data_IF_853505077568
#
_entry.id   IF_853505077568
#
_cell.length_a   1.000
_cell.length_b   1.000
_cell.length_c   1.000
_cell.angle_alpha   90.00
_cell.angle_beta   90.00
_cell.angle_gamma   90.00
#
_symmetry.space_group_name_H-M   'P 1'
#
loop_
_entity.id
_entity.type
_entity.pdbx_description
1 polymer ?
#
# COMPACT_ATOMS: atom_id res chain seq x y z
N UNK A 1 7.81 5.79 -1.08
CA UNK A 1 6.92 4.84 0.08
C UNK A 1 6.26 5.46 0.95
N UNK A 2 6.34 7.20 1.45
CA UNK A 2 5.67 8.04 2.23
C UNK A 2 4.19 8.08 1.79
N UNK A 3 3.90 8.29 0.33
CA UNK A 3 2.71 8.73 -0.08
C UNK A 3 2.10 7.74 -0.18
N UNK A 4 2.54 6.21 -0.10
CA UNK A 4 1.44 5.21 0.10
C UNK A 4 0.98 4.57 1.75
N UNK A 5 1.99 5.00 2.39
CA UNK A 5 1.55 4.99 3.68
C UNK A 5 0.23 6.25 4.47
N UNK A 6 0.42 6.85 3.67
CA UNK A 6 -0.21 7.88 3.81
C UNK A 6 -2.00 7.91 3.28
N UNK A 7 -1.86 7.53 1.96
CA UNK A 7 -3.31 7.09 1.37
C UNK A 7 -3.81 6.26 2.33
N UNK A 8 -2.70 4.72 2.74
CA UNK A 8 -3.41 3.75 3.84
C UNK A 8 -3.91 4.29 4.67
N UNK A 9 -3.48 5.03 5.43
CA UNK A 9 -3.55 5.75 6.95
C UNK A 9 -5.33 6.02 6.32
N UNK A 10 -5.52 6.98 5.55
CA UNK A 10 -6.88 8.25 4.72
C UNK A 10 -7.68 7.06 4.71
N UNK A 11 -7.92 5.95 4.20
CA UNK A 11 -8.12 4.80 3.94
C UNK A 11 -9.10 3.61 5.03
N UNK A 12 -8.10 3.43 5.83
CA UNK A 12 -8.17 2.99 7.01
C UNK A 12 -9.31 3.84 7.81
N UNK A 13 -8.92 5.54 8.04
CA UNK A 13 -9.68 6.34 8.57
C UNK A 13 -10.93 6.90 8.33
N UNK A 14 -11.16 6.43 6.66
CA UNK A 14 -12.63 6.62 6.10
C UNK A 14 -13.58 5.39 6.56
N UNK A 15 -13.10 4.31 6.35
CA UNK A 15 -13.76 2.89 6.46
C UNK A 15 -13.89 2.14 8.11
N UNK A 16 -12.99 3.20 8.71
CA UNK A 16 -12.49 2.11 10.38
C UNK A 16 -14.32 2.32 11.20
N UNK A 17 -14.27 3.55 10.71
CA UNK A 17 -16.35 3.28 11.50
C UNK A 17 -17.16 2.22 10.96
N UNK A 18 -17.01 2.16 9.98
CA UNK A 18 -17.83 0.78 9.20
C UNK A 18 -17.91 -0.70 9.84
N UNK A 19 -16.14 -0.57 10.40
CA UNK A 19 -15.94 -1.99 11.38
C UNK A 19 -16.41 -2.05 12.09
N UNK A 20 -15.97 -0.49 13.29
CA UNK A 20 -16.48 -1.35 14.46
C UNK A 20 -18.16 -1.06 14.90
N UNK A 21 -18.74 -0.48 13.83
CA UNK A 21 -20.04 -0.33 13.80
C UNK A 21 -20.84 -2.20 13.54
N UNK A 22 -20.01 -2.62 12.96
CA UNK A 22 -20.25 -4.01 12.35
C UNK A 22 -20.44 -4.91 13.93
N UNK A 23 -19.35 -5.02 14.01
CA UNK A 23 -18.95 -5.58 15.55
C UNK A 23 -20.12 -5.52 16.66
N UNK A 24 -20.33 -4.09 16.68
CA UNK A 24 -21.01 -3.61 17.74
C UNK A 24 -22.48 -4.27 17.98
N UNK A 25 -23.01 -4.10 16.38
CA UNK A 25 -24.47 -4.72 16.15
C UNK A 25 -24.01 -6.27 15.77
N UNK A 26 -23.86 -6.78 15.32
CA UNK A 26 -23.49 -8.20 15.42
C UNK A 26 -23.41 -9.00 17.05
N UNK A 27 -23.06 -7.94 18.11
CA UNK A 27 -23.25 -8.52 19.35
C UNK A 27 -24.47 -8.02 20.10
N UNK A 28 -25.12 -7.23 19.41
CA UNK A 28 -26.14 -6.50 19.80
C UNK A 28 -27.41 -7.51 19.23
N UNK A 29 -27.24 -7.99 18.36
CA UNK A 29 -28.42 -9.31 17.22
C UNK A 29 -28.11 -10.37 18.38
N UNK A 30 -27.15 -10.37 19.19
CA UNK A 30 -27.31 -11.68 20.16
C UNK A 30 -28.36 -11.18 21.47
N UNK A 31 -28.64 -10.46 21.68
CA UNK A 31 -29.14 -9.74 22.96
C UNK A 31 -30.53 -8.55 22.71
N UNK A 32 -30.83 -8.76 21.62
CA UNK A 32 -32.68 -7.95 21.38
C UNK A 32 -33.24 -8.76 20.05
N UNK A 33 -34.25 -9.32 20.68
CA UNK A 33 -35.72 -9.50 19.93
C UNK A 33 -35.84 -8.00 18.71
N UNK A 34 -35.87 -8.22 17.52
CA UNK A 34 -35.76 -7.14 16.78
C UNK A 34 -35.23 -6.61 15.50
N UNK A 35 -33.72 -7.36 15.27
CA UNK A 35 -33.16 -7.04 13.82
C UNK A 35 -33.94 -8.47 13.00
N UNK A 36 -34.27 -7.39 12.01
CA UNK A 36 -35.17 -8.85 10.30
C UNK A 36 -33.79 -9.15 10.24
N UNK A 37 -33.81 -10.25 9.82
CA UNK A 37 -33.31 -11.29 9.06
C UNK A 37 -32.17 -10.51 7.69
N UNK A 38 -33.28 -9.55 7.24
CA UNK A 38 -33.37 -9.01 5.62
C UNK A 38 -32.19 -7.89 6.17
N UNK A 39 -32.44 -7.14 7.40
CA UNK A 39 -31.33 -6.01 7.79
C UNK A 39 -30.07 -6.19 7.90
N UNK A 40 -30.11 -7.69 8.56
CA UNK A 40 -28.78 -7.83 8.62
C UNK A 40 -27.77 -8.25 7.41
N UNK A 41 -28.63 -8.95 6.48
CA UNK A 41 -27.87 -8.82 5.08
C UNK A 41 -27.89 -7.88 4.19
N UNK A 42 -28.47 -6.99 4.21
CA UNK A 42 -28.45 -5.42 3.88
C UNK A 42 -26.90 -5.16 4.64
N UNK A 43 -26.49 -4.96 5.44
CA UNK A 43 -25.20 -4.69 6.24
C UNK A 43 -23.94 -5.20 6.07
N UNK A 44 -24.48 -6.72 5.02
CA UNK A 44 -23.56 -7.72 4.81
C UNK A 44 -23.43 -7.43 3.27
N UNK A 45 -23.93 -6.92 2.46
CA UNK A 45 -24.23 -6.49 1.09
C UNK A 45 -22.96 -4.74 1.07
N UNK A 46 -23.75 -4.26 2.22
CA UNK A 46 -22.92 -2.94 2.41
C UNK A 46 -21.26 -3.09 2.49
N UNK A 47 -20.94 -3.53 3.43
CA UNK A 47 -19.69 -4.19 3.90
C UNK A 47 -18.58 -5.21 2.51
N UNK A 48 -19.40 -5.88 1.85
CA UNK A 48 -18.84 -6.48 0.66
C UNK A 48 -18.52 -5.55 -0.21
N UNK A 49 -19.37 -4.31 -0.36
CA UNK A 49 -19.10 -3.45 -1.22
C UNK A 49 -17.87 -2.35 -0.95
N UNK A 50 -17.82 -2.64 0.59
CA UNK A 50 -16.61 -1.83 1.10
C UNK A 50 -15.43 -2.71 0.81
N UNK A 51 -15.20 -3.50 0.70
CA UNK A 51 -13.77 -4.61 0.34
C UNK A 51 -14.02 -4.45 -0.91
N UNK A 52 -14.68 -4.43 -1.97
CA UNK A 52 -14.65 -4.41 -3.41
C UNK A 52 -14.03 -2.92 -3.30
N UNK A 53 -14.41 -1.97 -2.77
CA UNK A 53 -14.01 -0.78 -3.14
C UNK A 53 -12.37 -0.05 -2.62
N UNK A 54 -12.41 -1.41 -1.48
CA UNK A 54 -11.16 -0.81 -0.71
C UNK A 54 -10.00 -1.82 -2.28
N UNK A 55 -10.65 -3.17 -1.94
CA UNK A 55 -9.45 -4.02 -2.43
C UNK A 55 -9.07 -3.32 -4.23
N UNK A 56 -10.31 -3.15 -4.86
CA UNK A 56 -9.76 -2.10 -6.01
C UNK A 56 -9.14 -1.24 -6.15
N UNK A 57 -9.12 -0.30 -4.89
CA UNK A 57 -8.46 1.16 -5.08
C UNK A 57 -7.09 0.61 -4.92
N UNK A 58 -6.62 0.35 -4.10
CA UNK A 58 -5.34 -0.78 -3.77
C UNK A 58 -4.69 -1.63 -4.99
N UNK A 59 -5.55 -1.92 -5.95
CA UNK A 59 -5.26 -2.72 -7.03
C UNK A 59 -4.83 -1.78 -7.90
N UNK A 60 -5.40 -0.62 -8.33
CA UNK A 60 -5.47 0.49 -9.26
C UNK A 60 -3.92 1.06 -8.47
N UNK A 61 -3.85 1.34 -7.04
CA UNK A 61 -2.37 2.31 -7.15
C UNK A 61 -1.22 1.55 -7.21
N UNK A 62 -1.42 -0.13 -6.89
CA UNK A 62 -0.13 -1.02 -7.02
C UNK A 62 0.05 -1.30 -8.89
N UNK A 63 -1.09 -1.19 -9.84
CA UNK A 63 -0.88 -1.33 -11.08
C UNK A 63 0.16 0.21 -11.33
N UNK A 64 -0.29 0.83 -10.72
CA UNK A 64 0.29 2.50 -11.39
C UNK A 64 1.44 2.49 -10.69
N UNK A 65 2.27 2.12 -9.85
CA UNK A 65 3.48 1.65 -9.03
C UNK A 65 4.10 0.81 -9.99
N UNK A 66 3.32 -0.29 -10.39
CA UNK A 66 4.24 -1.38 -11.32
C UNK A 66 4.35 -0.66 -12.95
N UNK A 67 3.61 -0.04 -12.59
CA UNK A 67 3.59 0.59 -14.54
C UNK A 67 4.64 1.59 -14.20
N UNK A 68 4.98 2.38 -12.87
CA UNK A 68 6.25 3.24 -12.80
C UNK A 68 7.38 2.83 -12.71
N UNK A 69 7.57 1.76 -12.12
CA UNK A 69 8.58 1.00 -11.92
C UNK A 69 9.38 0.43 -13.01
N UNK A 70 8.99 0.23 -14.32
CA UNK A 70 9.76 -0.24 -15.16
C UNK A 70 10.22 -1.87 -14.83
N UNK A 71 10.12 -2.43 -13.99
CA UNK A 71 10.97 -3.70 -13.29
C UNK A 71 10.76 -4.66 -13.99
N UNK A 72 11.58 -5.64 -13.85
CA UNK A 72 11.42 -6.84 -14.24
C UNK A 72 10.03 -7.68 -13.44
N UNK A 73 10.26 -8.64 -14.35
CA UNK A 73 8.94 -9.54 -13.61
C UNK A 73 9.43 -10.51 -12.58
N UNK A 74 9.19 -9.36 -11.39
CA UNK A 74 9.27 -10.26 -10.27
C UNK A 74 7.71 -11.18 -9.66
N UNK A 75 7.72 -12.58 -9.60
CA UNK A 75 6.44 -13.04 -8.97
C UNK A 75 5.96 -12.31 -7.39
N UNK A 76 6.67 -11.98 -6.62
CA UNK A 76 6.86 -11.43 -5.80
C UNK A 76 6.09 -9.90 -5.36
N UNK A 77 6.27 -8.98 -6.38
CA UNK A 77 5.62 -8.21 -6.40
C UNK A 77 4.41 -8.12 -7.05
N UNK A 78 3.49 -9.16 -7.35
CA UNK A 78 2.64 -9.53 -8.37
C UNK A 78 1.80 -10.78 -6.96
N UNK A 79 1.81 -11.32 -6.12
CA UNK A 79 1.36 -11.89 -5.13
C UNK A 79 0.27 -10.59 -4.31
N UNK A 80 0.49 -10.14 -4.45
CA UNK A 80 -0.05 -8.87 -3.58
C UNK A 80 -1.76 -8.87 -4.35
N UNK A 81 -1.66 -8.60 -5.52
CA UNK A 81 -2.54 -8.38 -6.51
C UNK A 81 -3.33 -9.32 -6.89
N UNK A 82 -2.56 -10.46 -7.32
CA UNK A 82 -3.80 -11.57 -6.80
C UNK A 82 -4.51 -12.20 -6.05
N UNK A 83 -3.98 -11.76 -4.89
CA UNK A 83 -4.63 -12.05 -3.45
C UNK A 83 -5.44 -11.09 -3.67
N UNK A 84 -5.45 -9.77 -3.74
CA UNK A 84 -6.43 -8.78 -3.53
C UNK A 84 -7.46 -9.03 -4.72
N UNK A 85 -7.06 -9.56 -6.15
CA UNK A 85 -8.42 -9.64 -7.16
C UNK A 85 -9.25 -11.33 -6.53
N UNK A 86 -8.51 -12.03 -5.74
CA UNK A 86 -9.18 -13.18 -5.15
C UNK A 86 -10.44 -12.52 -3.67
N UNK A 87 -9.86 -11.74 -3.39
CA UNK A 87 -10.41 -10.94 -2.05
C UNK A 87 -12.26 -10.54 -2.89
N UNK A 88 -11.47 -9.82 -3.97
CA UNK A 88 -12.82 -9.04 -4.44
C UNK A 88 -13.63 -10.07 -4.94
N UNK A 89 -13.47 -11.25 -5.63
CA UNK A 89 -14.08 -12.58 -6.12
C UNK A 89 -14.97 -13.10 -5.13
N UNK A 90 -13.98 -13.40 -4.20
CA UNK A 90 -14.99 -13.89 -2.97
C UNK A 90 -16.21 -12.94 -2.07
N UNK A 91 -15.94 -11.58 -2.57
CA UNK A 91 -16.82 -10.39 -1.87
C UNK A 91 -17.64 -10.59 -2.72
N UNK A 92 -17.21 -10.59 -4.12
CA UNK A 92 -18.91 -10.95 -5.01
C UNK A 92 -19.79 -12.01 -4.51
N UNK A 93 -18.95 -13.10 -4.23
CA UNK A 93 -19.68 -14.36 -3.93
C UNK A 93 -20.94 -14.04 -2.72
N UNK A 94 -20.06 -13.36 -1.66
CA UNK A 94 -21.11 -12.93 -0.56
C UNK A 94 -22.16 -12.17 -1.05
N UNK A 95 -21.80 -11.11 -1.51
CA UNK A 95 -22.83 -9.96 -2.01
C UNK A 95 -23.68 -10.56 -2.91
N UNK A 96 -23.62 -11.29 -3.86
CA UNK A 96 -24.72 -12.01 -4.56
C UNK A 96 -25.53 -12.99 -3.83
N UNK A 97 -25.19 -13.61 -2.55
CA UNK A 97 -25.70 -14.69 -1.41
C UNK A 97 -26.55 -13.62 -1.05
N UNK A 98 -26.10 -12.60 -0.80
CA UNK A 98 -26.64 -11.66 0.40
C UNK A 98 -28.10 -10.81 -0.42
N UNK A 99 -27.68 -10.86 -1.32
CA UNK A 99 -28.86 -9.92 -2.34
C UNK A 99 -29.99 -11.31 -2.12
N UNK A 100 -30.01 -12.72 -2.51
CA UNK A 100 -30.98 -13.03 -2.54
C UNK A 100 -31.67 -13.53 -1.08
N UNK A 101 -30.49 -13.47 -0.31
CA UNK A 101 -31.19 -13.64 1.45
C UNK A 101 -32.34 -12.58 1.63
N UNK A 102 -32.14 -11.16 1.13
CA UNK A 102 -32.77 -10.04 1.23
C UNK A 102 -34.06 -10.04 0.52
N UNK A 103 -34.06 -10.86 -0.78
CA UNK A 103 -35.18 -11.13 -1.59
C UNK A 103 -36.07 -12.13 -1.05
N UNK A 104 -35.41 -13.13 -0.32
CA UNK A 104 -36.10 -14.46 -0.30
C UNK A 104 -36.77 -14.31 1.49
N UNK A 105 -35.95 -13.46 1.90
CA UNK A 105 -36.14 -13.55 3.53
C UNK A 105 -35.67 -14.95 4.31
N UNK A 106 -35.24 -15.64 3.22
CA UNK A 106 -34.74 -16.86 4.18
C UNK A 106 -32.85 -16.83 4.37
N UNK A 107 -32.26 -17.21 5.64
CA UNK A 107 -31.06 -16.91 5.37
C UNK A 107 -30.04 -18.22 4.87
N UNK A 108 -28.82 -17.37 4.60
CA UNK A 108 -27.98 -18.26 4.00
C UNK A 108 -26.65 -18.01 4.42
N UNK A 109 -26.04 -18.61 5.58
CA UNK A 109 -24.81 -18.68 6.33
C UNK A 109 -23.79 -18.51 5.29
N UNK A 110 -24.08 -19.05 4.05
CA UNK A 110 -22.38 -19.16 2.71
C UNK A 110 -22.30 -17.64 2.88
N UNK A 111 -23.36 -16.73 2.12
CA UNK A 111 -23.21 -14.94 2.23
C UNK A 111 -22.06 -14.78 3.46
N UNK A 112 -22.03 -15.42 4.33
CA UNK A 112 -21.92 -15.07 6.10
C UNK A 112 -19.56 -15.31 5.74
N UNK A 113 -19.91 -16.73 5.39
CA UNK A 113 -18.69 -17.51 4.98
C UNK A 113 -17.61 -16.77 4.24
N UNK A 114 -18.59 -16.52 3.00
CA UNK A 114 -17.88 -16.03 1.82
C UNK A 114 -17.20 -14.17 2.13
N UNK A 115 -18.03 -13.46 2.73
CA UNK A 115 -17.50 -12.40 3.47
C UNK A 115 -16.57 -12.07 4.29
N UNK A 116 -16.14 -13.22 5.19
CA UNK A 116 -15.08 -13.45 6.48
C UNK A 116 -13.93 -13.57 5.73
N UNK A 117 -14.21 -14.79 4.52
CA UNK A 117 -12.92 -15.32 3.84
C UNK A 117 -12.20 -13.75 2.84
N UNK A 118 -13.28 -13.13 2.06
CA UNK A 118 -12.65 -11.81 1.52
C UNK A 118 -11.89 -11.19 2.15
N UNK A 119 -12.71 -10.81 3.83
CA UNK A 119 -12.10 -10.01 4.45
C UNK A 119 -10.41 -10.41 4.84
N UNK A 120 -10.44 -11.72 5.19
CA UNK A 120 -9.58 -12.12 5.77
C UNK A 120 -8.19 -12.11 4.52
N UNK A 121 -8.63 -12.62 3.12
CA UNK A 121 -8.12 -12.56 1.96
C UNK A 121 -7.63 -11.31 1.63
N UNK A 122 -8.60 -10.30 1.81
CA UNK A 122 -8.04 -8.92 1.97
C UNK A 122 -7.18 -8.15 2.85
N UNK A 123 -6.92 -8.37 4.20
CA UNK A 123 -5.89 -7.80 5.16
C UNK A 123 -4.61 -8.89 4.64
N UNK A 124 -4.71 -10.49 4.78
CA UNK A 124 -3.29 -10.78 3.66
C UNK A 124 -2.93 -9.99 2.50
N UNK A 125 -3.99 -9.89 1.39
CA UNK A 125 -3.44 -8.96 0.12
C UNK A 125 -2.34 -7.48 0.64
N UNK A 126 -3.42 -7.01 1.56
CA UNK A 126 -2.67 -5.36 2.29
C UNK A 126 -1.32 -5.95 2.97
N UNK A 127 -1.35 -6.42 4.12
CA UNK A 127 0.11 -7.40 4.60
C UNK A 127 1.04 -7.76 3.19
N UNK A 128 0.80 -7.84 2.10
CA UNK A 128 1.85 -8.84 1.47
C UNK A 128 2.54 -7.43 0.73
N UNK A 129 1.59 -6.22 0.64
CA UNK A 129 2.31 -5.01 -0.01
C UNK A 129 3.35 -4.58 0.86
N UNK A 130 3.87 -4.52 1.85
CA UNK A 130 4.71 -4.03 2.53
C UNK A 130 5.99 -4.89 2.40
N UNK A 131 5.83 -6.24 1.57
CA UNK A 131 6.51 -7.05 1.38
C UNK A 131 7.42 -6.72 -0.23
N UNK A 132 6.93 -5.71 -1.26
CA UNK A 132 7.27 -5.00 -2.05
C UNK A 132 8.47 -4.02 -1.73
N UNK A 133 9.85 -4.76 -2.27
CA UNK A 133 10.73 -4.54 -2.00
C UNK A 133 10.63 -2.85 -2.92
N UNK A 134 10.37 -1.50 -2.71
CA UNK A 134 10.87 -0.70 -3.98
C UNK A 134 12.49 -1.40 -4.11
N UNK A 135 13.03 -1.26 -5.44
CA UNK A 135 13.88 -1.01 -5.90
C UNK A 135 15.01 -0.22 -5.06
N UNK A 136 15.95 -0.54 -4.08
CA UNK A 136 16.63 -0.19 -3.01
C UNK A 136 18.15 0.55 -3.99
N UNK A 137 18.38 0.56 -4.83
CA UNK A 137 19.00 0.99 -6.17
C UNK A 137 18.74 2.33 -6.95
N UNK A 138 17.15 2.96 -6.49
CA UNK A 138 17.06 4.01 -7.09
C UNK A 138 16.79 4.67 -5.97
N UNK A 139 16.29 4.25 -4.24
CA UNK A 139 16.46 5.05 -3.31
C UNK A 139 17.37 6.74 -3.04
N UNK A 140 16.66 7.60 -2.81
CA UNK A 140 17.74 8.57 -2.35
C UNK A 140 18.71 8.40 -1.25
N UNK A 141 18.04 7.36 -0.29
CA UNK A 141 19.16 6.71 0.85
C UNK A 141 19.87 5.99 0.63
N UNK A 142 20.03 5.37 -0.22
CA UNK A 142 21.04 4.60 -1.10
C UNK A 142 22.01 4.69 -1.62
N UNK A 143 21.72 6.10 -2.51
CA UNK A 143 22.64 7.05 -2.81
C UNK A 143 23.54 7.99 -2.14
N UNK A 144 23.00 8.27 -1.02
CA UNK A 144 23.85 9.29 -0.24
C UNK A 144 24.69 8.51 0.88
N UNK A 145 23.94 6.88 0.73
CA UNK A 145 25.12 6.06 1.76
C UNK A 145 26.01 5.45 0.31
N UNK A 146 25.93 5.41 -0.69
CA UNK A 146 26.96 4.94 -1.73
C UNK A 146 28.04 6.17 -2.01
N UNK A 147 27.35 7.35 -1.49
CA UNK A 147 28.09 9.02 -1.74
C UNK A 147 29.43 8.88 -0.28
N UNK A 148 28.97 8.28 0.78
CA UNK A 148 29.08 7.93 2.25
C UNK A 148 30.26 7.16 1.92
N UNK A 149 30.09 6.27 1.24
CA UNK A 149 30.88 5.09 0.95
C UNK A 149 32.10 5.12 0.56
N UNK A 150 32.41 6.19 -0.58
CA UNK A 150 32.80 6.12 -1.82
C UNK A 150 33.90 7.47 -1.71
N UNK A 151 33.41 8.40 -0.36
CA UNK A 151 34.13 9.66 -0.35
C UNK A 151 34.63 9.93 0.80
N UNK A 152 34.68 9.09 1.39
CA UNK A 152 35.45 8.67 3.16
C UNK A 152 37.13 9.41 2.95
N UNK A 153 37.36 9.67 1.71
CA UNK A 153 38.88 9.88 1.88
C UNK A 153 38.94 11.73 1.43
N UNK A 154 37.53 12.58 1.29
CA UNK A 154 37.51 14.21 1.20
C UNK A 154 37.01 14.29 2.14
N UNK A 155 36.67 13.68 3.60
CA UNK A 155 35.79 14.79 4.47
C UNK A 155 34.56 13.77 4.43
N UNK A 156 34.18 13.57 5.79
CA UNK A 156 33.04 12.08 5.24
C UNK A 156 31.33 13.18 4.98
N UNK A 157 31.29 13.68 4.18
CA UNK A 157 30.68 13.65 3.52
C UNK A 157 28.77 12.75 3.52
N UNK A 158 28.06 12.88 4.58
CA UNK A 158 27.07 11.99 4.97
C UNK A 158 25.75 12.83 4.90
N UNK A 159 24.80 11.73 5.19
CA UNK A 159 23.56 12.38 4.72
C UNK A 159 23.21 14.12 5.79
N UNK A 160 23.79 14.11 6.85
CA UNK A 160 23.69 15.51 7.37
C UNK A 160 24.25 16.58 7.23
N UNK A 161 25.21 16.83 6.44
CA UNK A 161 25.98 17.66 5.54
C UNK A 161 25.29 18.28 4.32
N UNK A 162 24.84 17.17 3.49
CA UNK A 162 24.19 17.46 2.51
C UNK A 162 22.99 18.53 2.77
N UNK A 163 23.37 20.22 2.51
CA UNK A 163 22.44 20.75 2.04
C UNK A 163 20.96 20.94 1.10
N UNK A 164 21.64 20.57 0.15
CA UNK A 164 20.56 20.55 -0.93
C UNK A 164 20.71 19.23 -1.77
N UNK A 165 19.98 18.88 -2.87
CA UNK A 165 19.77 17.87 -3.55
C UNK A 165 18.69 18.42 -4.81
N UNK A 166 19.41 18.78 -6.18
CA UNK A 166 18.70 19.13 -7.19
C UNK A 166 18.85 17.76 -7.78
N UNK A 167 17.69 17.40 -8.77
CA UNK A 167 17.45 16.53 -9.71
C UNK A 167 17.34 17.39 -11.29
N UNK A 168 18.35 16.78 -11.94
CA UNK A 168 18.50 17.00 -13.71
C UNK A 168 18.63 16.02 -14.33
N UNK A 169 17.64 15.71 -15.09
CA UNK A 169 17.75 14.37 -15.57
C UNK A 169 17.43 13.31 -15.11
N UNK A 170 18.75 12.54 -15.68
CA UNK A 170 18.78 11.09 -15.05
C UNK A 170 20.10 11.46 -13.74
N UNK A 171 20.21 12.63 -13.40
CA UNK A 171 21.35 12.87 -12.49
C UNK A 171 20.90 13.63 -11.07
N UNK A 172 21.61 13.15 -10.01
CA UNK A 172 21.44 14.23 -9.00
C UNK A 172 22.71 14.92 -8.62
N UNK A 173 22.10 16.26 -8.41
CA UNK A 173 23.05 17.09 -7.90
C UNK A 173 23.07 17.56 -6.18
N UNK A 174 24.19 16.67 -5.58
CA UNK A 174 23.98 17.35 -4.44
C UNK A 174 24.75 18.20 -3.77
N UNK A 175 24.91 19.28 -3.12
CA UNK A 175 25.44 20.33 -2.51
C UNK A 175 25.74 20.16 -0.93
N UNK A 176 26.95 19.95 -0.71
CA UNK A 176 27.46 19.43 0.84
C UNK A 176 27.80 20.45 1.46
N UNK A 177 27.87 20.81 2.62
CA UNK A 177 28.67 21.93 3.50
C UNK A 177 29.46 21.37 4.30
N UNK A 178 30.85 21.26 3.79
CA UNK A 178 32.17 20.77 4.84
C UNK A 178 33.31 21.94 5.66
N UNK A 179 33.09 21.97 6.69
CA UNK A 179 34.33 22.80 7.28
C UNK A 179 35.19 23.62 6.50
N UNK A 180 35.15 23.12 5.62
CA UNK A 180 36.63 23.27 4.28
C UNK A 180 36.24 24.36 3.04
N UNK A 181 35.44 23.32 2.85
CA UNK A 181 34.66 24.22 1.61
C UNK A 181 33.44 23.61 0.98
N UNK A 182 32.59 24.36 0.34
CA UNK A 182 31.25 23.59 -0.21
C UNK A 182 31.35 22.56 -0.94
N UNK A 183 30.92 21.17 -1.38
CA UNK A 183 31.52 20.44 -2.05
C UNK A 183 30.13 20.01 -3.26
N UNK A 184 30.02 20.06 -4.09
CA UNK A 184 29.33 19.62 -5.11
C UNK A 184 29.44 18.31 -5.62
N UNK A 185 28.56 17.26 -5.21
CA UNK A 185 28.68 15.87 -6.02
C UNK A 185 27.46 15.30 -7.19
N UNK A 186 27.81 15.35 -8.07
CA UNK A 186 27.07 14.85 -9.49
C UNK A 186 26.74 13.52 -9.52
N UNK A 187 26.22 12.73 -8.91
CA UNK A 187 25.81 11.47 -8.43
C UNK A 187 24.49 10.88 -10.04
N UNK A 188 25.30 9.78 -10.68
CA UNK A 188 24.48 9.20 -12.25
C UNK A 188 23.15 8.33 -11.56
N UNK A 189 22.18 8.78 -11.29
CA UNK A 189 21.01 7.73 -11.26
C UNK A 189 20.82 5.96 -12.11
N UNK A 190 21.69 6.36 -13.84
CA UNK A 190 21.37 5.11 -13.95
C UNK A 190 22.79 4.47 -14.13
N UNK A 191 24.09 5.21 -14.06
CA UNK A 191 25.32 4.72 -13.32
C UNK A 191 25.36 3.40 -12.41
N UNK A 192 24.69 4.29 -11.31
CA UNK A 192 24.62 4.14 -10.31
C UNK A 192 26.09 4.69 -9.30
N UNK A 193 26.98 5.55 -9.87
CA UNK A 193 28.30 5.94 -9.40
C UNK A 193 27.86 7.43 -9.28
N UNK A 194 29.19 8.11 -8.90
CA UNK A 194 29.82 9.00 -8.70
C UNK A 194 30.23 9.23 -10.11
N UNK A 195 29.93 11.22 -11.26
CA UNK A 195 30.10 11.35 -12.12
C UNK A 195 31.74 12.36 -11.39
N UNK A 196 31.00 13.37 -10.60
CA UNK A 196 32.35 14.26 -10.41
C UNK A 196 32.18 14.63 -8.88
N UNK A 197 33.24 15.36 -8.30
CA UNK A 197 33.31 16.08 -7.43
C UNK A 197 34.18 17.68 -7.39
N UNK A 198 33.57 18.41 -7.21
CA UNK A 198 33.76 19.95 -7.18
C UNK A 198 34.09 20.47 -5.64
N UNK A 199 35.01 21.25 -5.15
CA UNK A 199 35.40 21.32 -3.85
C UNK A 199 34.73 23.30 -4.40
#
# INVERSE_FOLDING_TARGET
MFYFQKCLIEVFNHTGPGLHNYFKMAKKSKSSKGGSVVEAYKMVIDYNKVIISLASTILAAQLAFLVLQQTDFNLLNYASSLVLVLAITLSFFGFGRAIQVVKTACSDPKAIDFTNASTIVLIVGILLIGLIQPTKEQSIDAMLENIESNTSSLGKLNPENCTQIEMNGDHYRLHYQSPKSDIEVVYSIQDQRILSITP
#
